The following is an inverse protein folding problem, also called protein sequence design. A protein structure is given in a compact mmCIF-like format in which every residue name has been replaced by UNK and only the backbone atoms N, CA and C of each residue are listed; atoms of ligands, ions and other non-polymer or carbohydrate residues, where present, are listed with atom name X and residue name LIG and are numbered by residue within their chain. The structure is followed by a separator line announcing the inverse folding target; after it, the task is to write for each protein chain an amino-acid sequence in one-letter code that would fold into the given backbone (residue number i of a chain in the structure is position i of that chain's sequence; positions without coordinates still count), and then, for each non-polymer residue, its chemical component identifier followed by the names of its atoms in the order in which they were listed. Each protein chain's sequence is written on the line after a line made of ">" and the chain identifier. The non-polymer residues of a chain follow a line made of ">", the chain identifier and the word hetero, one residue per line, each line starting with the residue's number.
data_IF_342951338727
#
_entry.id   IF_342951338727
#
_cell.length_a   1.000
_cell.length_b   1.000
_cell.length_c   1.000
_cell.angle_alpha   90.00
_cell.angle_beta   90.00
_cell.angle_gamma   90.00
#
_symmetry.space_group_name_H-M   'P 1'
#
loop_
_entity.id
_entity.type
_entity.pdbx_description
1 polymer ?
#
# COMPACT_ATOMS: atom_id res chain seq x y z
N UNK A 1 1.26 21.98 12.66
CA UNK A 1 2.01 21.17 11.50
C UNK A 1 1.13 20.13 10.27
N UNK A 2 0.06 19.57 10.34
CA UNK A 2 -0.99 19.00 9.62
C UNK A 2 -1.25 20.23 8.61
N UNK A 3 -1.70 21.26 9.65
CA UNK A 3 -2.89 22.15 8.66
C UNK A 3 -1.86 23.05 8.10
N UNK A 4 -0.76 23.01 7.45
CA UNK A 4 0.29 23.55 6.78
C UNK A 4 0.47 22.54 5.09
N UNK A 5 0.05 21.79 5.01
CA UNK A 5 0.26 20.48 3.99
C UNK A 5 -0.25 20.75 2.52
N UNK A 6 0.02 21.06 1.56
CA UNK A 6 -0.56 21.14 0.66
C UNK A 6 -0.54 19.45 0.05
N UNK A 7 -1.90 19.60 0.10
CA UNK A 7 -2.25 18.18 -0.66
C UNK A 7 -2.00 18.04 -1.69
N UNK A 8 -1.68 19.21 -2.42
CA UNK A 8 -1.24 18.66 -4.15
C UNK A 8 0.01 18.45 -4.26
N UNK A 9 0.82 17.96 -3.04
CA UNK A 9 2.45 17.63 -2.50
C UNK A 9 2.03 16.51 -2.37
N UNK A 10 1.22 15.55 -1.90
CA UNK A 10 0.91 13.99 -1.50
C UNK A 10 0.78 13.23 -2.50
N UNK A 11 1.56 12.32 -2.52
CA UNK A 11 0.97 10.70 -3.36
C UNK A 11 0.52 10.05 -1.88
N UNK A 12 -0.91 9.77 -1.98
CA UNK A 12 -1.47 8.76 -1.59
C UNK A 12 -1.52 7.18 -2.21
N UNK A 13 -1.17 6.09 -1.61
CA UNK A 13 -0.95 4.85 -2.40
C UNK A 13 -1.09 3.90 -1.26
N UNK A 14 -1.43 2.90 -1.78
CA UNK A 14 -1.88 1.47 -1.34
C UNK A 14 -1.14 0.43 -2.25
N UNK A 15 -0.62 -0.51 -1.67
CA UNK A 15 0.04 -2.03 -2.50
C UNK A 15 -1.03 -3.40 -2.42
N UNK A 16 -1.34 -4.11 -3.18
CA UNK A 16 -1.82 -5.69 -3.38
C UNK A 16 -0.49 -6.80 -3.15
N UNK A 17 -0.25 -7.38 -2.59
CA UNK A 17 0.58 -8.53 -2.57
C UNK A 17 -0.08 -10.24 -2.49
N UNK A 18 0.72 -10.53 -3.09
CA UNK A 18 -0.06 -12.08 -3.32
C UNK A 18 1.58 -13.03 -3.23
N UNK A 19 1.67 -14.04 -2.56
CA UNK A 19 2.50 -15.44 -2.72
C UNK A 19 3.41 -15.51 -3.51
N UNK A 20 4.69 -15.17 -3.78
CA UNK A 20 5.33 -15.38 -4.93
C UNK A 20 4.66 -16.44 -5.94
N UNK A 21 4.45 -17.26 -5.64
CA UNK A 21 3.93 -18.70 -6.49
C UNK A 21 3.03 -19.03 -5.46
N UNK A 22 2.17 -19.97 -6.44
CA UNK A 22 1.11 -20.45 -5.96
C UNK A 22 0.59 -21.33 -4.74
N UNK A 23 1.35 -22.32 -4.77
CA UNK A 23 1.42 -23.44 -3.85
C UNK A 23 3.18 -23.31 -3.33
N UNK A 24 3.15 -23.37 -1.89
CA UNK A 24 4.10 -24.02 -0.94
C UNK A 24 4.91 -25.25 -1.77
N UNK A 25 4.65 -25.81 -2.44
CA UNK A 25 5.34 -26.87 -3.28
C UNK A 25 6.12 -26.23 -4.43
N UNK A 26 6.00 -25.44 -4.90
CA UNK A 26 6.46 -24.33 -5.74
C UNK A 26 7.27 -23.68 -5.49
N UNK A 27 8.12 -23.58 -4.03
CA UNK A 27 8.80 -23.15 -3.59
C UNK A 27 9.89 -23.88 -3.81
N UNK A 28 11.30 -23.31 -4.01
CA UNK A 28 12.50 -24.15 -3.73
C UNK A 28 12.43 -25.15 -2.42
N UNK A 29 13.46 -25.85 -2.25
CA UNK A 29 13.36 -26.71 -0.75
C UNK A 29 13.90 -25.47 0.16
N UNK A 30 15.14 -25.10 -0.50
CA UNK A 30 15.56 -23.55 0.73
C UNK A 30 14.72 -22.35 0.89
N UNK A 31 13.98 -22.48 0.27
CA UNK A 31 13.08 -21.10 0.43
C UNK A 31 11.38 -21.57 1.56
N UNK A 32 11.63 -23.23 1.13
CA UNK A 32 10.38 -23.92 2.44
C UNK A 32 11.30 -23.50 3.13
N UNK A 33 12.26 -23.95 3.52
CA UNK A 33 12.80 -24.15 5.16
C UNK A 33 12.83 -22.57 5.54
N UNK A 34 13.80 -21.69 4.81
CA UNK A 34 13.53 -20.32 5.23
C UNK A 34 11.82 -20.08 5.77
N UNK A 35 11.46 -19.95 5.20
CA UNK A 35 9.36 -19.19 5.00
C UNK A 35 9.08 -20.20 6.40
N UNK A 36 9.58 -21.61 6.65
CA UNK A 36 9.02 -22.20 7.95
C UNK A 36 9.87 -21.30 9.23
N UNK A 37 10.70 -21.11 9.29
CA UNK A 37 11.77 -20.59 10.10
C UNK A 37 11.33 -18.98 10.38
N UNK A 38 10.67 -18.43 9.29
CA UNK A 38 10.84 -16.94 9.13
C UNK A 38 9.21 -16.68 9.78
N UNK A 39 8.17 -17.46 9.58
CA UNK A 39 6.96 -17.61 10.21
C UNK A 39 6.51 -17.66 11.28
N UNK A 40 7.70 -18.78 12.19
CA UNK A 40 7.20 -19.69 13.35
C UNK A 40 6.62 -18.80 14.81
N UNK A 41 7.16 -17.32 14.43
CA UNK A 41 5.95 -16.27 15.36
C UNK A 41 4.99 -16.09 15.16
N UNK A 42 4.29 -16.30 14.12
CA UNK A 42 3.19 -15.99 13.92
C UNK A 42 2.33 -17.44 13.44
N UNK A 43 2.86 -18.18 12.85
CA UNK A 43 2.28 -20.10 13.01
C UNK A 43 1.93 -20.55 14.26
N UNK A 44 3.22 -20.33 15.56
CA UNK A 44 3.28 -21.14 16.32
C UNK A 44 3.45 -22.46 15.97
N UNK A 45 2.62 -23.41 16.56
CA UNK A 45 2.64 -24.72 16.66
C UNK A 45 1.10 -25.14 16.07
N UNK A 46 0.39 -23.86 15.41
CA UNK A 46 -1.07 -24.19 15.44
C UNK A 46 -1.37 -24.56 13.47
N UNK A 47 -0.59 -24.00 12.89
CA UNK A 47 -0.09 -24.45 11.58
C UNK A 47 0.88 -25.02 10.83
N UNK A 48 1.17 -26.01 10.24
CA UNK A 48 2.25 -26.15 9.15
C UNK A 48 2.47 -24.83 8.41
N UNK A 49 4.04 -24.73 7.89
CA UNK A 49 4.20 -23.94 7.21
C UNK A 49 3.31 -23.50 5.82
N UNK A 50 2.85 -24.98 5.15
CA UNK A 50 2.40 -25.23 4.32
C UNK A 50 0.48 -24.85 4.37
N UNK A 51 0.17 -25.31 5.48
CA UNK A 51 -1.11 -24.37 6.02
C UNK A 51 -1.28 -23.06 5.93
N UNK A 52 0.16 -22.89 6.34
CA UNK A 52 0.20 -20.86 6.87
C UNK A 52 0.28 -20.06 5.69
N UNK A 53 0.96 -20.96 4.00
CA UNK A 53 1.82 -20.24 2.97
C UNK A 53 0.34 -19.26 2.43
N UNK A 54 -0.71 -19.83 2.12
CA UNK A 54 -1.64 -18.36 1.96
C UNK A 54 -1.39 -17.10 2.29
N UNK A 55 -0.86 -17.33 3.53
CA UNK A 55 -0.35 -15.31 4.17
C UNK A 55 1.22 -14.74 3.56
N UNK A 56 2.07 -15.57 2.72
CA UNK A 56 3.09 -15.43 2.37
C UNK A 56 3.38 -14.10 1.49
N UNK A 57 1.98 -13.56 1.06
CA UNK A 57 1.71 -12.02 0.33
C UNK A 57 2.29 -10.77 1.37
N UNK A 58 2.32 -10.94 2.76
CA UNK A 58 2.54 -10.35 3.86
C UNK A 58 4.24 -10.18 3.94
N UNK A 59 5.24 -11.29 3.58
CA UNK A 59 6.39 -10.98 3.30
C UNK A 59 6.89 -10.86 2.23
N UNK A 60 7.33 -9.68 2.04
CA UNK A 60 8.50 -9.06 0.95
C UNK A 60 9.90 -10.12 0.30
N UNK A 61 10.00 -10.77 1.51
CA UNK A 61 11.16 -12.56 0.65
C UNK A 61 10.24 -13.13 0.41
N UNK A 62 9.03 -13.68 -0.05
CA UNK A 62 7.71 -14.57 -0.17
C UNK A 62 6.99 -14.16 -0.93
N UNK A 63 6.45 -12.92 -1.11
CA UNK A 63 5.52 -12.31 -1.71
C UNK A 63 5.70 -11.46 -3.30
N UNK A 64 4.98 -10.93 -3.92
CA UNK A 64 4.85 -9.96 -5.01
C UNK A 64 3.86 -9.29 -4.92
N UNK A 65 4.64 -8.16 -5.14
CA UNK A 65 3.52 -6.84 -5.32
C UNK A 65 2.75 -6.94 -6.90
N UNK A 66 1.26 -7.23 -6.92
CA UNK A 66 0.43 -7.58 -8.09
C UNK A 66 -0.18 -5.78 -8.59
N UNK A 67 -0.29 -5.03 -7.68
CA UNK A 67 -0.98 -3.78 -7.73
C UNK A 67 -0.21 -2.50 -6.66
N UNK A 68 -0.29 -1.16 -7.67
CA UNK A 68 -0.01 -0.29 -6.68
C UNK A 68 -0.66 0.80 -7.20
N UNK A 69 -1.99 1.03 -6.34
CA UNK A 69 -2.38 2.21 -6.65
C UNK A 69 -1.97 3.60 -6.22
N UNK A 70 -2.43 4.80 -6.98
CA UNK A 70 -1.61 5.81 -6.27
C UNK A 70 -2.52 7.24 -6.47
N UNK A 71 -2.95 8.14 -5.70
CA UNK A 71 -3.82 9.33 -5.47
C UNK A 71 -3.20 10.71 -5.32
N UNK A 72 -3.50 11.33 -6.13
CA UNK A 72 -3.06 12.75 -6.03
C UNK A 72 -4.05 14.11 -6.37
N UNK A 73 -3.69 15.16 -5.49
CA UNK A 73 -4.81 16.09 -6.15
C UNK A 73 -4.02 16.98 -6.95
N UNK A 74 -5.23 17.39 -7.82
CA UNK A 74 -4.69 18.23 -8.78
C UNK A 74 -6.12 19.23 -8.82
N UNK A 75 -5.86 20.47 -9.39
CA UNK A 75 -6.33 22.03 -9.54
C UNK A 75 -6.74 21.59 -11.01
N UNK A 76 -8.27 21.37 -11.31
CA UNK A 76 -8.79 21.74 -12.25
C UNK A 76 -9.70 22.51 -12.35
N UNK A 77 -9.63 24.09 -13.19
CA UNK A 77 -10.76 24.82 -13.38
C UNK A 77 -11.25 25.60 -11.89
N UNK A 78 -10.93 25.58 -10.76
CA UNK A 78 -11.35 25.51 -9.80
C UNK A 78 -11.61 24.67 -8.68
N UNK A 79 -11.83 23.51 -9.54
CA UNK A 79 -12.39 22.69 -8.28
C UNK A 79 -11.07 21.22 -7.99
N UNK A 80 -10.71 20.87 -7.10
CA UNK A 80 -10.20 19.97 -6.47
C UNK A 80 -10.53 18.87 -6.76
N UNK A 81 -10.04 18.06 -7.62
CA UNK A 81 -10.00 16.81 -8.14
C UNK A 81 -8.91 15.60 -6.99
N UNK A 82 -9.53 14.45 -7.06
CA UNK A 82 -8.47 13.32 -6.62
C UNK A 82 -8.16 12.44 -7.90
N UNK A 83 -7.00 12.66 -8.48
CA UNK A 83 -6.76 11.65 -9.73
C UNK A 83 -6.14 10.53 -9.02
N UNK A 84 -6.60 9.02 -9.43
CA UNK A 84 -5.99 7.46 -9.30
C UNK A 84 -5.55 7.07 -10.00
N UNK A 85 -4.40 6.28 -10.09
CA UNK A 85 -4.03 5.15 -11.56
C UNK A 85 -3.38 4.29 -10.76
N UNK A 86 -3.16 3.06 -11.60
CA UNK A 86 -2.63 1.89 -10.94
C UNK A 86 -1.58 1.43 -11.70
N UNK A 87 -0.89 1.11 -11.16
CA UNK A 87 0.32 -0.11 -11.68
C UNK A 87 0.37 -1.50 -11.42
N UNK A 88 -0.31 -2.28 -12.39
CA UNK A 88 -0.17 -3.67 -11.82
C UNK A 88 0.04 -4.74 -12.92
N UNK A 89 0.25 -5.99 -13.06
CA UNK A 89 0.26 -6.96 -13.75
C UNK A 89 1.14 -7.86 -13.36
N UNK A 90 1.13 -9.31 -13.96
CA UNK A 90 2.41 -10.26 -13.66
C UNK A 90 3.47 -10.04 -13.24
N UNK A 91 4.07 -9.26 -14.05
CA UNK A 91 5.57 -8.31 -14.39
C UNK A 91 5.61 -7.42 -12.95
N UNK A 92 6.03 -7.68 -12.26
CA UNK A 92 6.17 -7.07 -11.39
C UNK A 92 7.54 -6.17 -11.08
N UNK A 93 8.67 -6.60 -11.84
CA UNK A 93 9.99 -5.79 -12.40
C UNK A 93 9.26 -4.54 -13.11
N UNK A 94 8.23 -4.55 -14.25
CA UNK A 94 8.05 -3.36 -14.79
C UNK A 94 7.14 -2.56 -14.18
N UNK A 95 6.28 -3.43 -13.68
CA UNK A 95 5.45 -2.49 -12.35
C UNK A 95 6.06 -1.67 -11.45
N UNK A 96 6.96 -2.23 -10.92
CA UNK A 96 7.73 -1.48 -9.91
C UNK A 96 8.96 -0.57 -10.84
N UNK A 97 9.08 -0.82 -11.98
CA UNK A 97 9.73 0.48 -12.77
C UNK A 97 9.26 1.49 -12.95
N UNK A 98 7.73 1.21 -13.51
CA UNK A 98 7.04 2.57 -13.57
C UNK A 98 6.23 3.17 -12.57
N UNK A 99 6.19 2.30 -11.03
CA UNK A 99 5.95 3.44 -10.09
C UNK A 99 7.33 4.40 -9.86
N UNK A 100 8.12 3.53 -9.82
CA UNK A 100 9.60 4.59 -9.84
C UNK A 100 9.64 5.39 -10.33
N UNK A 101 9.51 5.44 -12.07
CA UNK A 101 9.31 6.82 -12.62
C UNK A 101 8.34 7.49 -12.49
N UNK A 102 7.04 7.41 -11.90
CA UNK A 102 6.21 8.29 -11.15
C UNK A 102 7.08 9.03 -10.19
N UNK A 103 7.41 8.23 -9.76
CA UNK A 103 8.17 8.62 -7.77
C UNK A 103 9.43 9.72 -8.51
N UNK A 104 10.36 9.52 -9.42
CA UNK A 104 11.54 10.16 -10.02
C UNK A 104 11.08 11.38 -10.50
N UNK A 105 9.81 11.54 -11.61
CA UNK A 105 9.19 12.59 -12.21
C UNK A 105 8.42 13.70 -11.80
N UNK A 106 7.43 12.84 -11.07
CA UNK A 106 6.37 14.19 -10.36
C UNK A 106 6.02 13.93 -9.06
N UNK A 107 6.99 13.08 -8.37
CA UNK A 107 7.23 12.88 -6.88
C UNK A 107 8.17 12.96 -6.08
N UNK A 108 9.38 13.89 -6.79
CA UNK A 108 10.63 13.53 -6.62
C UNK A 108 11.14 14.84 -5.45
N UNK A 109 10.56 16.39 -5.29
CA UNK A 109 11.06 17.69 -4.64
C UNK A 109 10.97 17.19 -3.11
N UNK A 110 11.62 17.95 -2.31
CA UNK A 110 11.59 17.83 -1.01
C UNK A 110 10.39 18.17 -0.42
N UNK A 111 9.27 18.70 -0.49
CA UNK A 111 8.21 18.94 -0.12
C UNK A 111 7.12 18.20 -0.32
N UNK A 112 7.12 17.07 -1.27
CA UNK A 112 6.50 16.08 -1.86
C UNK A 112 6.40 14.60 -0.56
N UNK A 113 5.25 14.21 -0.33
CA UNK A 113 4.83 13.41 0.45
C UNK A 113 4.49 12.26 0.00
N UNK A 114 4.85 11.08 0.57
CA UNK A 114 4.10 9.78 0.25
C UNK A 114 2.98 9.75 1.67
N UNK A 115 1.98 8.99 1.35
CA UNK A 115 0.92 8.80 2.35
C UNK A 115 0.53 7.58 2.27
N UNK A 116 0.26 6.81 3.23
CA UNK A 116 -0.42 5.38 3.11
C UNK A 116 -1.09 5.17 4.56
N UNK A 117 -1.98 4.12 4.85
CA UNK A 117 -2.51 3.66 6.07
C UNK A 117 -1.53 2.34 6.43
N UNK A 118 -0.73 2.36 7.61
CA UNK A 118 0.09 1.60 8.02
C UNK A 118 1.64 1.45 7.34
N UNK A 119 1.72 2.30 6.43
CA UNK A 119 2.54 2.04 5.46
C UNK A 119 4.28 2.11 5.71
N UNK A 120 4.36 2.76 6.70
CA UNK A 120 5.36 2.59 7.45
C UNK A 120 6.09 1.43 7.99
N UNK A 121 5.09 0.56 8.69
CA UNK A 121 5.30 -0.69 8.70
C UNK A 121 4.96 -1.82 7.41
N UNK A 122 4.42 -1.57 6.28
CA UNK A 122 3.91 -2.31 5.60
C UNK A 122 4.45 -1.27 4.24
N UNK A 123 3.86 -0.69 3.19
CA UNK A 123 3.70 -0.58 1.94
C UNK A 123 5.06 -0.14 1.76
N UNK A 124 6.18 1.06 2.28
CA UNK A 124 6.96 1.54 1.91
C UNK A 124 8.33 0.62 1.91
N UNK A 125 8.24 0.17 3.51
CA UNK A 125 9.61 -1.25 3.23
C UNK A 125 9.39 -2.17 2.53
N UNK A 126 7.90 -2.74 1.88
CA UNK A 126 7.96 -3.72 1.52
C UNK A 126 8.34 -3.24 -0.20
N UNK A 127 7.64 -2.18 -0.76
CA UNK A 127 8.12 -1.74 -2.07
C UNK A 127 9.16 -2.10 -2.17
N UNK A 128 10.41 -1.02 -1.02
CA UNK A 128 11.85 -0.94 -1.33
C UNK A 128 12.67 -2.46 -1.14
N UNK A 129 11.87 -3.70 -0.69
CA UNK A 129 12.85 -4.56 0.04
C UNK A 129 12.26 -5.36 -1.84
N UNK A 130 11.37 -5.36 -2.37
CA UNK A 130 10.96 -5.83 -3.60
C UNK A 130 11.60 -5.18 -4.43
N UNK A 131 11.92 -3.66 -4.59
CA UNK A 131 12.77 -3.12 -4.89
C UNK A 131 14.02 -3.59 -5.63
N UNK A 132 14.85 -3.72 -4.37
CA UNK A 132 16.19 -4.62 -4.38
C UNK A 132 15.99 -5.92 -4.56
N UNK A 133 15.38 -7.28 -4.24
CA UNK A 133 14.96 -8.07 -4.48
C UNK A 133 15.31 -7.88 -6.41
N UNK A 134 14.04 -6.89 -6.82
CA UNK A 134 14.17 -6.85 -8.48
C UNK A 134 15.36 -6.25 -9.16
N UNK A 135 16.20 -6.09 -8.13
CA UNK A 135 17.42 -4.97 -9.24
C UNK A 135 17.49 -3.69 -8.87
N UNK A 136 16.33 -3.22 -8.36
CA UNK A 136 15.86 -1.51 -8.73
C UNK A 136 16.45 -0.73 -7.82
N UNK A 137 17.07 -0.06 -8.44
CA UNK A 137 17.60 1.31 -7.85
C UNK A 137 16.31 2.23 -7.33
N UNK A 138 16.48 2.31 -5.78
CA UNK A 138 15.84 3.27 -4.65
C UNK A 138 14.80 4.50 -5.27
N UNK A 139 14.30 5.22 -5.18
CA UNK A 139 13.91 6.19 -4.92
C UNK A 139 14.03 7.12 -4.29
N UNK A 140 14.90 8.22 -4.28
CA UNK A 140 14.58 8.82 -2.86
C UNK A 140 13.95 9.15 -1.73
N UNK A 141 12.58 8.74 -1.97
CA UNK A 141 11.68 8.60 -1.40
C UNK A 141 11.56 7.66 -0.40
N UNK A 142 11.80 6.66 -0.87
CA UNK A 142 11.78 5.10 -0.63
C UNK A 142 13.22 4.86 0.41
N UNK A 143 14.54 5.16 -0.25
CA UNK A 143 15.61 5.13 0.49
C UNK A 143 15.53 6.18 1.77
N UNK A 144 15.30 5.29 3.08
CA UNK A 144 15.48 5.86 4.82
C UNK A 144 16.21 5.69 5.23
N UNK A 145 17.79 5.04 4.47
CA UNK A 145 18.31 4.40 5.26
C UNK A 145 19.53 5.78 5.82
N UNK A 146 19.95 5.75 7.48
CA UNK A 146 20.69 7.25 7.73
C UNK A 146 19.28 8.58 8.16
N UNK A 147 18.29 8.29 7.88
CA UNK A 147 17.22 9.44 7.87
C UNK A 147 16.71 9.20 9.54
N UNK A 148 16.82 10.45 10.22
CA UNK A 148 15.75 10.78 11.39
C UNK A 148 14.80 10.79 11.24
N UNK A 149 13.75 10.33 11.97
CA UNK A 149 12.30 10.17 11.95
C UNK A 149 11.59 11.07 11.38
N UNK A 150 12.32 12.21 11.47
CA UNK A 150 11.61 13.66 11.14
C UNK A 150 11.99 13.76 9.61
N UNK A 151 12.76 13.35 9.11
CA UNK A 151 13.48 13.52 7.87
C UNK A 151 12.64 12.88 6.85
N UNK A 152 11.79 11.46 7.06
CA UNK A 152 11.19 10.33 6.55
C UNK A 152 10.11 11.35 5.97
N UNK A 153 10.00 11.38 4.43
CA UNK A 153 8.81 12.31 3.78
C UNK A 153 7.94 11.30 3.81
N UNK A 154 7.29 10.72 4.57
CA UNK A 154 6.35 10.11 4.78
C UNK A 154 5.02 10.30 5.86
N UNK A 155 3.58 10.04 5.22
CA UNK A 155 2.29 10.22 6.24
C UNK A 155 1.76 8.99 6.47
N UNK A 156 1.99 8.45 7.68
CA UNK A 156 1.45 7.38 7.59
C UNK A 156 0.04 8.09 8.52
N UNK A 157 -1.45 7.33 7.94
CA UNK A 157 -3.00 7.68 8.61
C UNK A 157 -3.23 6.54 10.04
N UNK A 158 -2.18 5.80 10.42
CA UNK A 158 -2.39 4.87 11.22
C UNK A 158 -1.82 5.32 12.49
N UNK A 159 -0.36 6.15 11.96
CA UNK A 159 0.71 6.40 12.66
C UNK A 159 -0.28 7.88 13.23
N UNK A 160 -0.94 8.91 12.57
CA UNK A 160 -1.55 9.86 13.04
C UNK A 160 -2.54 9.30 14.09
N UNK A 161 -3.57 8.67 13.50
CA UNK A 161 -4.74 7.87 14.59
C UNK A 161 -4.14 7.37 15.88
N UNK A 162 -2.99 7.01 16.14
CA UNK A 162 -2.69 6.67 17.52
C UNK A 162 -2.56 7.27 18.67
N UNK A 163 -2.72 8.90 18.61
CA UNK A 163 -2.61 10.12 19.51
C UNK A 163 -1.26 9.92 20.44
N UNK A 164 0.13 8.72 20.22
CA UNK A 164 0.87 8.49 21.06
C UNK A 164 0.52 7.49 21.50
N UNK A 165 -0.43 6.35 21.02
CA UNK A 165 -0.63 5.24 21.61
C UNK A 165 0.19 4.26 21.05
N UNK A 166 1.09 3.23 21.61
CA UNK A 166 1.87 2.12 20.93
C UNK A 166 1.63 1.02 20.96
N UNK A 167 0.42 0.78 21.45
CA UNK A 167 -0.06 -0.45 20.99
C UNK A 167 -1.96 -0.26 20.27
N UNK A 168 -1.88 -0.01 19.23
CA UNK A 168 -3.01 0.74 18.21
C UNK A 168 -2.78 0.34 17.01
N UNK A 169 -3.33 -0.62 16.55
CA UNK A 169 -3.43 -1.21 15.05
C UNK A 169 -5.07 -1.20 14.82
N UNK A 170 -5.18 -0.23 13.94
CA UNK A 170 -6.75 0.25 13.77
C UNK A 170 -6.79 -0.08 12.16
N UNK A 171 -7.93 -0.81 11.56
CA UNK A 171 -7.39 -1.19 9.58
C UNK A 171 -8.90 -0.03 9.52
N UNK A 172 -8.12 0.46 8.42
CA UNK A 172 -8.88 1.24 7.20
C UNK A 172 -10.06 1.17 7.22
N UNK A 173 -10.88 0.02 7.21
CA UNK A 173 -12.01 -0.70 7.04
C UNK A 173 -12.53 0.02 8.63
N UNK A 174 -12.33 0.04 10.19
CA UNK A 174 -12.82 0.46 10.71
C UNK A 174 -12.80 1.75 10.79
N UNK A 175 -11.76 2.59 10.72
CA UNK A 175 -11.47 4.33 10.59
C UNK A 175 -12.46 4.60 9.67
N UNK A 176 -12.43 4.34 8.80
CA UNK A 176 -13.84 5.15 7.67
C UNK A 176 -15.11 4.62 8.15
N UNK A 177 -15.53 3.24 8.67
CA UNK A 177 -16.75 3.38 9.48
C UNK A 177 -16.81 4.48 10.34
N UNK A 178 -15.94 4.35 11.80
CA UNK A 178 -16.34 5.36 12.62
C UNK A 178 -16.10 7.05 12.49
N UNK A 179 -15.64 7.42 11.00
CA UNK A 179 -15.90 8.45 10.86
C UNK A 179 -16.58 9.36 9.24
N UNK A 180 -17.40 8.21 9.36
CA UNK A 180 -18.44 8.24 8.41
C UNK A 180 -18.08 8.49 6.63
N UNK A 181 -16.83 7.97 5.80
CA UNK A 181 -16.51 8.03 5.05
C UNK A 181 -17.06 6.92 3.97
N UNK A 182 -17.25 7.66 3.28
CA UNK A 182 -18.34 6.17 2.31
C UNK A 182 -17.17 5.83 1.78
N UNK A 183 -16.89 4.21 2.27
CA UNK A 183 -16.39 2.72 1.48
C UNK A 183 -17.73 2.20 0.62
N UNK A 184 -17.35 2.05 -0.70
CA UNK A 184 -18.06 1.22 -1.57
C UNK A 184 -18.19 -0.39 -0.86
N UNK A 185 -19.48 -0.77 -0.94
CA UNK A 185 -19.55 -2.19 -0.43
C UNK A 185 -17.73 -3.15 -1.10
N UNK A 186 -17.46 -3.26 -0.01
CA UNK A 186 -16.33 -4.36 -0.23
C UNK A 186 -16.62 -5.66 -0.28
N UNK A 187 -16.34 -5.93 -1.55
CA UNK A 187 -16.49 -7.57 -2.66
C UNK A 187 -15.22 -8.21 -1.91
N UNK A 188 -14.18 -7.81 -1.67
CA UNK A 188 -13.08 -8.65 -0.87
C UNK A 188 -12.22 -7.63 -0.26
N UNK A 189 -11.45 -8.49 1.27
CA UNK A 189 -10.69 -8.05 1.67
C UNK A 189 -9.42 -8.68 1.33
N UNK A 190 -7.89 -8.43 2.40
CA UNK A 190 -6.73 -8.40 2.18
C UNK A 190 -5.86 -9.61 2.14
N UNK A 191 -7.46 -10.62 2.84
CA UNK A 191 -7.17 -12.13 2.69
C UNK A 191 -7.19 -12.84 1.69
N UNK A 192 -8.38 -11.97 0.46
CA UNK A 192 -8.92 -12.92 -0.15
C UNK A 192 -8.27 -12.68 -2.06
N UNK A 193 -7.12 -11.61 -1.53
CA UNK A 193 -6.58 -10.99 -3.02
C UNK A 193 -5.24 -12.58 -3.53
N UNK A 194 -4.98 -13.26 -2.66
CA UNK A 194 -4.27 -14.18 -3.41
C UNK A 194 -5.19 -15.60 -4.18
N UNK A 195 -6.28 -15.73 -3.37
CA UNK A 195 -7.40 -16.39 -4.49
C UNK A 195 -8.03 -15.62 -5.32
N UNK A 196 -8.07 -14.52 -5.90
CA UNK A 196 -8.37 -13.33 -6.54
C UNK A 196 -7.63 -13.25 -7.58
N UNK A 197 -6.53 -13.84 -7.37
CA UNK A 197 -5.39 -13.09 -8.27
C UNK A 197 -5.63 -14.80 -8.67
N UNK A 198 -4.99 -16.14 -7.82
CA UNK A 198 -4.09 -17.06 -8.54
C UNK A 198 -5.62 -17.97 -8.97
N UNK A 199 -6.73 -17.66 -8.29
CA UNK A 199 -7.54 -18.92 -8.77
C UNK A 199 -8.58 -18.42 -9.91
N UNK A 200 -9.31 -16.83 -9.57
CA UNK A 200 -9.92 -16.57 -10.60
C UNK A 200 -9.49 -15.70 -11.15
N UNK A 201 -8.06 -14.85 -11.47
CA UNK A 201 -7.45 -14.27 -12.29
C UNK A 201 -8.41 -13.39 -12.61
N UNK A 202 -8.68 -12.43 -11.67
CA UNK A 202 -9.52 -10.91 -11.92
C UNK A 202 -8.76 -10.14 -11.15
N UNK A 203 -7.29 -9.62 -12.04
CA UNK A 203 -6.52 -8.81 -11.48
C UNK A 203 -7.27 -7.46 -11.58
N UNK A 204 -8.08 -7.68 -12.38
CA UNK A 204 -9.15 -5.97 -12.27
C UNK A 204 -10.07 -5.56 -11.23
N UNK A 205 -10.45 -6.89 -10.33
CA UNK A 205 -11.03 -6.59 -9.27
C UNK A 205 -10.43 -6.74 -8.20
N UNK A 206 -9.16 -7.10 -7.90
CA UNK A 206 -7.57 -6.43 -7.06
C UNK A 206 -7.63 -5.08 -7.15
N UNK A 207 -7.26 -4.25 -8.73
CA UNK A 207 -7.19 -2.97 -8.94
C UNK A 207 -8.27 -2.15 -8.46
N UNK A 208 -9.50 -2.46 -8.67
CA UNK A 208 -10.60 -1.44 -8.17
C UNK A 208 -10.49 -1.61 -6.47
N UNK A 209 -9.61 -2.91 -5.98
CA UNK A 209 -10.08 -2.90 -4.59
C UNK A 209 -9.08 -1.89 -3.90
N UNK A 210 -7.28 -1.75 -4.46
CA UNK A 210 -6.70 -0.90 -4.00
C UNK A 210 -6.91 0.45 -4.49
N UNK A 211 -7.66 0.60 -5.60
CA UNK A 211 -7.77 2.17 -6.27
C UNK A 211 -8.91 3.01 -4.52
N UNK A 212 -9.81 1.46 -4.32
CA UNK A 212 -10.66 2.18 -3.35
C UNK A 212 -10.18 2.79 -1.95
N UNK A 213 -8.99 1.84 -1.18
CA UNK A 213 -8.06 2.26 -0.30
C UNK A 213 -7.76 3.05 -0.79
N UNK A 214 -6.76 3.49 -1.28
CA UNK A 214 -6.39 4.68 -1.87
C UNK A 214 -6.96 5.66 -2.02
N UNK A 215 -8.42 5.83 -2.33
CA UNK A 215 -9.03 6.54 -2.18
C UNK A 215 -9.44 7.13 -0.68
N UNK A 216 -9.83 5.62 0.14
CA UNK A 216 -9.68 6.04 1.63
C UNK A 216 -8.82 6.61 2.39
N UNK A 217 -7.85 6.17 2.02
CA UNK A 217 -6.89 6.59 2.64
C UNK A 217 -6.62 8.27 2.29
N UNK A 218 -6.95 8.78 1.15
CA UNK A 218 -7.04 10.28 0.92
C UNK A 218 -8.37 10.83 1.61
N UNK A 219 -9.33 10.29 2.07
CA UNK A 219 -10.33 10.86 2.32
C UNK A 219 -10.03 11.12 3.82
N UNK A 220 -9.09 9.67 4.40
CA UNK A 220 -8.92 9.82 5.78
C UNK A 220 -8.24 10.88 6.47
N UNK A 221 -7.15 10.70 5.29
CA UNK A 221 -6.66 11.93 5.91
C UNK A 221 -7.42 13.79 5.62
N UNK A 222 -7.89 13.75 4.30
CA UNK A 222 -8.68 15.53 4.79
C UNK A 222 -10.24 15.42 5.85
N UNK A 223 -9.89 14.12 6.50
CA UNK A 223 -11.13 14.14 7.99
C UNK A 223 -10.38 14.19 8.80
N UNK A 224 -8.89 14.08 8.90
CA UNK A 224 -7.85 14.21 9.87
C UNK A 224 -7.67 15.67 10.07
N UNK A 225 -7.68 16.33 9.00
CA UNK A 225 -7.65 17.66 8.93
C UNK A 225 -8.65 18.60 9.04
N UNK A 226 -9.96 17.88 9.52
CA UNK A 226 -11.46 18.76 9.30
C UNK A 226 -11.91 19.12 8.03
N UNK A 227 -11.26 19.05 6.98
CA UNK A 227 -11.95 19.24 5.58
C UNK A 227 -12.77 18.39 5.27
N UNK A 228 -13.64 19.08 3.99
CA UNK A 228 -14.71 18.59 3.57
C UNK A 228 -14.30 17.37 2.42
N UNK A 229 -15.02 16.16 2.51
CA UNK A 229 -14.64 14.75 1.81
C UNK A 229 -14.55 14.96 -0.05
N UNK A 230 -13.81 14.90 -0.69
CA UNK A 230 -13.94 14.64 -2.22
C UNK A 230 -15.16 14.14 -2.51
N UNK A 231 -16.06 14.65 -3.22
CA UNK A 231 -17.09 14.16 -3.77
C UNK A 231 -16.67 12.88 -4.86
N UNK A 232 -17.46 12.21 -4.69
CA UNK A 232 -17.74 10.97 -5.97
C UNK A 232 -17.42 11.72 -7.44
N UNK A 233 -17.97 12.68 -8.08
CA UNK A 233 -18.07 12.59 -9.09
C UNK A 233 -16.50 13.71 -9.38
N UNK A 234 -15.68 14.24 -8.31
CA UNK A 234 -14.39 14.84 -8.63
C UNK A 234 -12.98 13.51 -8.19
N UNK A 235 -13.11 12.48 -8.08
CA UNK A 235 -12.71 11.38 -7.93
C UNK A 235 -12.70 10.52 -9.52
N UNK A 236 -11.30 11.08 -10.30
CA UNK A 236 -11.29 10.29 -11.42
C UNK A 236 -9.85 9.51 -10.97
N UNK A 237 -10.49 8.03 -11.87
CA UNK A 237 -9.84 6.90 -12.33
C UNK A 237 -8.81 7.30 -13.73
N UNK A 238 -7.83 7.11 -13.76
CA UNK A 238 -6.90 7.68 -15.15
C UNK A 238 -5.90 6.95 -15.63
#
# INVERSE_FOLDING_TARGET
>A
MLNKLNLQNILFLDIETVPEVELFADLSPEMQELYALKTLYQRKDEFTPEEFYHRAGIWAEFGKIICISVGYFVERKGVSQLRVTSFYGDNEHKLLVDFKNLLDTHFNHPNHLLCAHNGKEFDFPYIARRMIINQIELPNKLNLFGKKPWEVPHIDTMDLWKFGDYKHYTSLKLLTAILGIPSPKQDIDGSEVANVYYQEKNLSRIVEYCERDTVAVAQLLLRFLNKPLVDKIDIISV
#
